data_IF_552011496485
#
_entry.id   IF_552011496485
#
_cell.length_a   1.000
_cell.length_b   1.000
_cell.length_c   1.000
_cell.angle_alpha   90.00
_cell.angle_beta   90.00
_cell.angle_gamma   90.00
#
_symmetry.space_group_name_H-M   'P 1'
#
loop_
_entity.id
_entity.type
_entity.pdbx_description
1 polymer ?
#
# COMPACT_ATOMS: atom_id res chain seq x y z
N UNK A 1 -2.60 -9.95 -8.06
CA UNK A 1 -3.09 -10.40 -6.45
C UNK A 1 -1.50 -10.27 -6.19
N UNK A 2 -1.22 -10.02 -4.98
CA UNK A 2 0.11 -9.53 -4.59
C UNK A 2 0.53 -8.44 -5.44
N UNK A 3 0.11 -7.78 -6.19
CA UNK A 3 0.58 -6.44 -6.91
C UNK A 3 0.43 -5.48 -5.44
N UNK A 4 1.45 -4.32 -6.05
CA UNK A 4 1.70 -3.27 -5.19
C UNK A 4 0.73 -2.14 -5.40
N UNK A 5 0.26 -1.17 -5.13
CA UNK A 5 -0.56 -0.10 -4.85
C UNK A 5 -0.08 1.33 -4.16
N UNK A 6 0.55 2.21 -4.45
CA UNK A 6 0.51 3.56 -3.63
C UNK A 6 -0.61 3.88 -2.94
N UNK A 7 -0.79 4.42 -1.77
CA UNK A 7 -1.70 5.13 -1.48
C UNK A 7 -1.14 6.83 -0.96
N UNK A 8 -1.14 7.76 -1.47
CA UNK A 8 -1.68 8.72 -1.24
C UNK A 8 -2.33 9.81 -0.62
N UNK A 9 -3.20 9.66 0.45
CA UNK A 9 -4.00 9.93 1.12
C UNK A 9 -3.71 10.54 2.36
N UNK A 10 -4.18 11.83 2.60
CA UNK A 10 -3.87 12.54 4.02
C UNK A 10 -4.25 11.47 5.32
N UNK A 11 -3.68 11.76 5.65
CA UNK A 11 -3.44 11.09 7.18
C UNK A 11 -4.66 11.67 7.67
N UNK A 12 -5.46 10.60 8.50
CA UNK A 12 -6.54 10.60 9.77
C UNK A 12 -8.06 11.16 8.87
N UNK A 13 -8.07 10.84 7.26
CA UNK A 13 -8.84 10.82 6.66
C UNK A 13 -10.15 9.53 6.26
N UNK A 14 -11.28 9.64 6.02
CA UNK A 14 -11.90 8.25 5.68
C UNK A 14 -11.55 7.66 4.58
N UNK A 15 -11.15 8.29 3.60
CA UNK A 15 -10.68 8.09 2.30
C UNK A 15 -8.72 6.83 2.29
N UNK A 16 -8.26 7.61 3.06
CA UNK A 16 -6.77 6.89 3.78
C UNK A 16 -7.54 5.21 3.64
N UNK A 17 -7.95 4.69 4.86
CA UNK A 17 -8.49 3.82 5.49
C UNK A 17 -9.43 3.20 4.50
N UNK A 18 -10.67 3.68 3.70
CA UNK A 18 -10.96 3.15 2.60
C UNK A 18 -9.98 2.93 1.32
N UNK A 19 -8.90 3.33 1.47
CA UNK A 19 -7.91 3.40 0.02
C UNK A 19 -7.62 1.70 0.67
N UNK A 20 -6.75 2.18 1.90
CA UNK A 20 -6.21 0.51 2.32
C UNK A 20 -6.35 -0.48 2.58
N UNK A 21 -8.15 -0.21 2.71
CA UNK A 21 -8.69 -1.49 3.01
C UNK A 21 -9.37 -2.47 1.41
N UNK A 22 -9.81 -1.24 0.08
CA UNK A 22 -10.09 -1.16 -0.71
C UNK A 22 -8.19 -2.02 -1.40
N UNK A 23 -7.32 -1.66 -1.48
CA UNK A 23 -6.51 -2.51 -2.00
C UNK A 23 -5.83 -3.99 -0.88
N UNK A 24 -6.27 -3.84 0.08
CA UNK A 24 -6.04 -4.98 0.85
C UNK A 24 -7.45 -6.04 0.38
N UNK A 25 -8.63 -5.75 -0.10
CA UNK A 25 -9.41 -6.63 -0.62
C UNK A 25 -9.36 -7.03 -2.22
N UNK A 26 -8.57 -6.13 -2.33
CA UNK A 26 -8.40 -6.51 -4.18
C UNK A 26 -7.29 -7.35 -4.02
N UNK A 27 -6.65 -7.35 -2.53
CA UNK A 27 -5.38 -9.02 -2.37
C UNK A 27 -4.18 -8.54 -3.28
N UNK A 28 -4.10 -6.96 -3.00
CA UNK A 28 -2.90 -6.22 -3.25
C UNK A 28 -2.37 -6.11 -2.05
N UNK A 29 -0.68 -5.68 -1.75
CA UNK A 29 0.03 -4.71 -0.89
C UNK A 29 -0.13 -3.38 -1.23
N UNK A 30 -0.33 -2.49 0.21
CA UNK A 30 -0.17 -0.37 0.12
C UNK A 30 0.96 -0.40 0.00
N UNK A 31 1.15 0.21 -0.90
CA UNK A 31 3.06 1.36 -0.72
C UNK A 31 2.30 2.59 -0.13
N UNK A 32 2.28 3.30 1.26
CA UNK A 32 2.06 4.61 1.68
C UNK A 32 2.92 5.74 1.78
N UNK A 33 2.82 6.71 1.30
CA UNK A 33 3.33 8.13 0.89
C UNK A 33 2.56 8.91 1.60
N UNK A 34 2.88 9.90 2.24
CA UNK A 34 1.57 10.86 2.78
C UNK A 34 1.54 11.34 1.67
N UNK A 35 0.38 12.33 1.98
CA UNK A 35 -0.32 13.21 1.17
C UNK A 35 0.56 14.97 0.99
N UNK A 36 1.29 15.17 2.24
CA UNK A 36 2.13 16.18 2.99
C UNK A 36 3.51 16.51 2.29
N UNK A 37 3.97 14.69 2.02
CA UNK A 37 5.35 14.15 1.71
C UNK A 37 5.56 15.02 0.46
N UNK A 38 6.54 15.63 0.16
CA UNK A 38 6.97 16.34 -1.76
C UNK A 38 6.50 15.17 -2.40
N UNK A 39 6.17 15.71 -3.75
CA UNK A 39 6.13 14.71 -4.79
C UNK A 39 7.30 13.92 -5.12
N UNK A 40 8.41 14.07 -4.86
CA UNK A 40 9.37 14.05 -5.61
C UNK A 40 10.07 12.26 -4.71
N UNK A 41 9.95 12.31 -3.37
CA UNK A 41 9.35 11.43 -2.32
C UNK A 41 8.88 10.65 -2.74
N UNK A 42 7.06 10.67 -3.39
CA UNK A 42 6.35 9.40 -3.70
C UNK A 42 6.85 9.17 -4.97
N UNK A 43 7.94 9.83 -5.81
CA UNK A 43 8.20 9.19 -7.11
C UNK A 43 9.08 7.95 -6.78
N UNK A 44 9.98 8.52 -5.94
CA UNK A 44 10.93 7.57 -5.72
C UNK A 44 10.47 5.74 -4.88
N UNK A 45 9.73 6.72 -3.98
CA UNK A 45 9.12 5.13 -2.99
C UNK A 45 8.54 4.36 -3.83
N UNK A 46 7.48 4.80 -5.19
CA UNK A 46 6.49 3.95 -5.69
C UNK A 46 7.13 3.49 -6.94
N UNK A 47 8.46 4.14 -7.41
CA UNK A 47 9.30 2.99 -8.64
C UNK A 47 10.00 2.14 -7.83
N UNK A 48 10.53 2.05 -6.93
CA UNK A 48 11.42 1.13 -6.24
C UNK A 48 10.67 -0.03 -5.58
N UNK A 49 9.52 0.63 -5.52
CA UNK A 49 8.06 -0.57 -4.96
C UNK A 49 7.65 -1.19 -6.31
N UNK A 50 7.77 -1.01 -7.48
CA UNK A 50 7.19 -1.25 -8.52
C UNK A 50 5.91 -1.15 -8.28
N UNK A 51 4.96 0.08 -8.10
CA UNK A 51 3.90 0.09 -7.81
C UNK A 51 3.26 0.41 -9.43
N UNK A 52 2.11 -0.42 -9.48
CA UNK A 52 1.20 -0.70 -10.89
C UNK A 52 0.01 0.53 -10.74
N UNK A 53 -0.13 1.26 -9.59
CA UNK A 53 -1.44 2.32 -9.42
C UNK A 53 -1.06 2.77 -8.07
N UNK A 54 -1.75 4.30 -8.31
CA UNK A 54 -1.42 5.64 -7.36
C UNK A 54 -3.22 5.40 -6.92
N UNK A 55 -3.62 5.07 -5.31
CA UNK A 55 -4.57 6.20 -5.04
C UNK A 55 -4.41 7.07 -4.58
N UNK A 56 -4.92 8.70 -4.56
CA UNK A 56 -4.93 9.73 -4.28
C UNK A 56 -6.07 10.21 -3.89
N UNK A 57 -5.95 11.42 -3.21
CA UNK A 57 -7.27 12.10 -2.70
C UNK A 57 -8.29 13.01 -3.65
N UNK A 58 -9.23 12.42 -3.34
CA UNK A 58 -10.21 13.36 -4.37
C UNK A 58 -11.68 12.39 -4.59
N UNK A 59 -12.54 12.96 -5.09
CA UNK A 59 -13.29 12.12 -5.40
C UNK A 59 -13.68 11.21 -6.76
N UNK A 60 -12.95 10.10 -6.27
CA UNK A 60 -12.17 9.18 -7.00
C UNK A 60 -11.06 8.18 -7.30
N UNK A 61 -10.95 7.38 -7.11
CA UNK A 61 -9.21 6.67 -7.32
C UNK A 61 -9.14 6.97 -8.48
N UNK A 62 -8.03 7.60 -8.31
CA UNK A 62 -7.23 8.74 -9.47
C UNK A 62 -5.70 7.51 -9.94
N UNK A 63 -6.26 6.38 -10.78
CA UNK A 63 -5.17 5.10 -10.88
C UNK A 63 -4.19 5.76 -11.89
N UNK A 64 -3.38 6.25 -11.49
CA UNK A 64 -2.04 6.86 -12.51
C UNK A 64 -1.59 5.09 -13.07
N UNK A 65 -1.62 4.63 -14.54
CA UNK A 65 -0.77 3.80 -14.85
C UNK A 65 -1.96 3.28 -16.01
N UNK A 66 -1.49 1.96 -16.57
CA UNK A 66 -1.79 1.02 -17.72
C UNK A 66 -3.44 0.69 -17.27
N UNK A 67 -4.37 1.17 -17.62
CA UNK A 67 -5.35 0.23 -17.21
C UNK A 67 -5.65 -1.10 -17.62
N UNK A 68 -5.23 -2.22 -16.45
CA UNK A 68 -5.34 -3.52 -17.65
C UNK A 68 -7.07 -3.70 -17.84
N UNK A 69 -6.87 -4.07 -19.04
CA UNK A 69 -8.78 -4.51 -19.11
C UNK A 69 -9.04 -5.74 -18.81
N UNK A 70 -8.23 -6.75 -18.75
CA UNK A 70 -8.38 -8.20 -18.25
C UNK A 70 -9.52 -7.93 -16.76
N UNK A 71 -10.34 -9.19 -17.33
CA UNK A 71 -11.13 -9.52 -16.25
C UNK A 71 -10.12 -10.04 -15.20
N UNK A 72 -9.55 -9.47 -13.99
CA UNK A 72 -9.32 -9.77 -13.02
C UNK A 72 -9.57 -10.85 -12.40
N UNK A 73 -9.85 -12.45 -12.27
CA UNK A 73 -10.12 -13.10 -11.15
C UNK A 73 -10.10 -12.99 -9.72
N UNK A 74 -10.79 -12.07 -9.08
CA UNK A 74 -10.67 -11.94 -7.76
C UNK A 74 -10.13 -13.19 -6.87
N UNK A 75 -9.17 -13.87 -6.72
CA UNK A 75 -9.06 -14.22 -5.33
C UNK A 75 -8.59 -13.99 -3.90
N UNK A 76 -8.87 -14.30 -3.09
CA UNK A 76 -8.98 -13.95 -1.86
C UNK A 76 -7.28 -13.75 -1.70
N UNK A 77 -6.61 -12.85 -0.69
CA UNK A 77 -5.34 -12.43 -0.60
C UNK A 77 -5.01 -14.11 0.48
N UNK A 78 -3.56 -14.32 0.40
CA UNK A 78 -3.27 -15.63 1.09
C UNK A 78 -2.64 -14.70 2.52
N UNK A 79 -2.59 -15.59 3.12
CA UNK A 79 -1.62 -14.97 4.22
C UNK A 79 0.15 -14.78 3.83
N UNK A 80 0.71 -15.49 3.58
CA UNK A 80 1.93 -15.55 2.60
C UNK A 80 1.72 -14.37 1.63
N UNK A 81 0.66 -13.64 1.14
CA UNK A 81 1.31 -12.07 0.55
C UNK A 81 1.49 -11.16 1.53
N UNK A 82 1.82 -9.94 0.82
CA UNK A 82 2.50 -8.83 1.39
C UNK A 82 0.65 -8.22 1.62
N UNK A 83 0.77 -7.35 2.62
CA UNK A 83 -0.61 -6.81 3.32
C UNK A 83 0.26 -5.09 2.85
N UNK A 84 1.41 -4.95 3.38
CA UNK A 84 1.88 -3.68 3.22
C UNK A 84 3.63 -3.50 2.95
N UNK A 85 3.70 -2.79 2.36
CA UNK A 85 5.57 -2.22 2.13
C UNK A 85 5.45 -0.32 2.49
N UNK A 86 6.16 -0.46 3.94
CA UNK A 86 6.73 1.02 4.41
C UNK A 86 7.98 1.15 3.85
N UNK A 87 8.63 2.18 3.92
CA UNK A 87 9.37 2.86 3.30
C UNK A 87 10.35 3.79 4.53
N UNK A 88 11.70 3.41 4.77
CA UNK A 88 12.59 4.21 5.75
C UNK A 88 13.27 4.69 4.88
N UNK A 89 13.90 5.85 5.45
CA UNK A 89 15.26 6.48 5.29
C UNK A 89 16.54 5.71 5.50
N UNK A 90 17.05 5.29 3.80
CA UNK A 90 18.10 4.80 3.50
C UNK A 90 19.49 5.57 4.08
N UNK A 91 19.82 4.75 4.68
CA UNK A 91 21.72 5.22 5.33
C UNK A 91 22.26 5.59 3.69
N UNK A 92 22.41 5.07 2.84
CA UNK A 92 22.86 4.83 1.78
C UNK A 92 21.79 6.06 0.51
N UNK A 93 21.38 6.91 1.22
CA UNK A 93 20.32 7.87 0.58
C UNK A 93 18.91 7.65 -0.49
N UNK A 94 18.89 6.07 -0.92
CA UNK A 94 18.31 4.90 -1.83
C UNK A 94 16.65 4.58 -0.13
N UNK A 95 15.59 4.92 -0.54
CA UNK A 95 14.52 4.54 0.32
C UNK A 95 14.64 2.76 0.54
N UNK A 96 14.35 2.42 1.69
CA UNK A 96 14.51 0.93 1.89
C UNK A 96 12.89 0.46 2.36
N UNK A 97 12.51 -0.50 1.10
CA UNK A 97 10.74 -0.99 1.66
C UNK A 97 10.87 -2.29 2.52
N UNK A 98 10.02 -2.05 3.40
CA UNK A 98 10.06 -3.19 4.72
C UNK A 98 8.67 -3.83 3.83
N UNK A 99 8.57 -5.08 3.54
CA UNK A 99 7.38 -5.51 3.28
C UNK A 99 6.70 -6.41 4.40
N UNK A 100 5.75 -6.34 4.58
CA UNK A 100 4.88 -6.76 6.15
C UNK A 100 3.84 -7.85 5.46
N UNK A 101 3.79 -9.30 5.57
CA UNK A 101 2.81 -10.43 5.01
C UNK A 101 1.58 -9.94 5.77
N UNK A 102 0.30 -10.19 5.42
CA UNK A 102 -1.04 -10.26 6.21
C UNK A 102 -0.58 -11.73 7.06
N UNK A 103 -0.03 -12.66 7.42
CA UNK A 103 -0.08 -13.15 8.44
C UNK A 103 1.14 -12.26 9.63
N UNK A 104 2.18 -12.01 9.44
CA UNK A 104 3.54 -10.55 10.32
C UNK A 104 2.16 -9.55 10.70
N UNK A 105 1.53 -9.31 9.97
CA UNK A 105 0.47 -8.54 10.13
C UNK A 105 -0.65 -8.59 11.81
N UNK A 106 -1.00 -10.04 11.13
CA UNK A 106 -2.27 -10.30 11.90
C UNK A 106 -1.51 -10.92 13.70
N UNK A 107 -1.02 -11.27 13.40
CA UNK A 107 0.28 -11.88 14.76
C UNK A 107 0.77 -11.12 15.47
N UNK A 108 0.86 -9.48 14.82
CA UNK A 108 0.97 -8.20 15.38
C UNK A 108 -0.11 -7.96 15.82
N UNK A 109 -1.28 -7.71 15.40
CA UNK A 109 -2.37 -7.14 15.95
C UNK A 109 -2.87 -8.29 16.78
N UNK A 110 -2.82 -9.66 17.00
CA UNK A 110 -3.17 -10.61 18.07
C UNK A 110 -2.00 -10.12 19.21
N UNK A 111 -1.05 -10.01 18.97
CA UNK A 111 -0.29 -9.64 20.21
C UNK A 111 -0.38 -8.86 20.98
N UNK A 112 -0.96 -7.48 20.07
CA UNK A 112 -0.94 -6.25 20.96
C UNK A 112 -2.73 -5.99 20.93
N UNK A 113 -3.87 -7.18 20.79
CA UNK A 113 -4.82 -7.35 21.39
C UNK A 113 -4.49 -8.49 22.63
N UNK A 114 -3.51 -8.77 22.75
CA UNK A 114 -3.39 -9.45 24.43
C UNK A 114 -2.94 -8.75 25.46
N UNK A 115 -2.48 -7.72 25.45
CA UNK A 115 -1.69 -6.47 26.28
C UNK A 115 -2.69 -5.76 26.12
N UNK A 116 -3.91 -5.40 26.09
CA UNK A 116 -5.07 -4.53 26.61
C UNK A 116 -6.07 -5.58 27.37
#
# INVERSE_FOLDING_TARGET
LGDRVGVRVPSGTNDLYVSVLAVLAAGAAYVPVDAEDPDERARLVFAEAGVRAVLGAGPGIEVTGPRAHDRVRSAPPTPGHDAWIIFTSGSTGKPKGVAVTHRSAAAFVDAEAALF
#
